data_IF_760523562518
#
_entry.id   IF_760523562518
#
_cell.length_a   1.000
_cell.length_b   1.000
_cell.length_c   1.000
_cell.angle_alpha   90.00
_cell.angle_beta   90.00
_cell.angle_gamma   90.00
#
_symmetry.space_group_name_H-M   'P 1'
#
loop_
_entity.id
_entity.type
_entity.pdbx_description
1 polymer ?
#
# COMPACT_ATOMS: atom_id res chain seq x y z
N UNK A 1 3.05 -1.41 -33.84
CA UNK A 1 2.73 -3.12 -32.77
C UNK A 1 1.71 -2.57 -31.70
N UNK A 2 0.75 -2.33 -31.14
CA UNK A 2 0.26 -1.75 -30.06
C UNK A 2 1.15 -2.97 -28.96
N UNK A 3 1.78 -1.66 -28.03
CA UNK A 3 2.41 -2.40 -27.05
C UNK A 3 1.42 -2.97 -25.33
N UNK A 4 0.93 -4.28 -25.80
CA UNK A 4 -0.05 -5.08 -25.09
C UNK A 4 1.38 -4.70 -23.69
N UNK A 5 0.72 -4.75 -22.66
CA UNK A 5 1.25 -5.26 -21.43
C UNK A 5 1.21 -6.59 -21.43
N UNK A 6 2.22 -7.46 -20.38
CA UNK A 6 2.41 -8.03 -20.44
C UNK A 6 1.84 -9.14 -19.39
N UNK A 7 1.24 -9.74 -19.28
CA UNK A 7 0.49 -10.41 -18.31
C UNK A 7 0.86 -11.15 -16.62
N UNK A 8 1.47 -10.14 -16.39
CA UNK A 8 2.86 -10.16 -15.29
C UNK A 8 2.79 -9.41 -14.29
N UNK A 9 2.30 -9.62 -12.90
CA UNK A 9 1.92 -8.94 -12.09
C UNK A 9 2.98 -8.92 -10.99
N UNK A 10 3.85 -8.72 -10.46
CA UNK A 10 4.70 -8.64 -8.60
C UNK A 10 3.59 -7.82 -7.76
N UNK A 11 3.19 -8.63 -6.60
CA UNK A 11 2.90 -7.86 -5.54
C UNK A 11 3.26 -7.75 -3.92
N UNK A 12 3.26 -6.70 -3.37
CA UNK A 12 4.06 -6.94 -2.05
C UNK A 12 2.93 -7.00 -0.95
N UNK A 13 3.14 -7.84 0.11
CA UNK A 13 2.46 -8.22 1.27
C UNK A 13 1.03 -8.33 0.53
N UNK A 14 1.01 -9.93 0.01
CA UNK A 14 -0.23 -10.29 -0.92
C UNK A 14 -1.10 -11.33 0.40
N UNK A 15 -0.74 -11.51 1.73
CA UNK A 15 -0.83 -12.76 2.23
C UNK A 15 -2.61 -12.32 2.80
N UNK A 16 -2.89 -11.19 3.43
CA UNK A 16 -4.12 -10.60 3.74
C UNK A 16 -4.58 -9.30 2.78
N UNK A 17 -5.91 -8.93 3.33
CA UNK A 17 -6.47 -7.65 3.01
C UNK A 17 -6.34 -7.54 1.28
N UNK A 18 -5.75 -6.26 0.80
CA UNK A 18 -6.14 -5.53 -0.28
C UNK A 18 -4.95 -6.61 -1.18
N UNK A 19 -3.51 -7.00 -1.09
CA UNK A 19 -2.77 -7.55 -1.59
C UNK A 19 -3.56 -8.85 -1.92
N UNK A 20 -4.10 -9.33 -0.79
CA UNK A 20 -4.78 -10.82 -1.09
C UNK A 20 -5.62 -10.95 -1.86
N UNK A 21 -6.98 -9.59 -2.32
CA UNK A 21 -7.70 -9.44 -2.99
C UNK A 21 -7.27 -9.22 -4.83
N UNK A 22 -6.37 -8.06 -4.85
CA UNK A 22 -5.53 -8.29 -5.81
C UNK A 22 -4.89 -9.58 -6.22
N UNK A 23 -4.19 -10.29 -5.50
CA UNK A 23 -3.98 -11.70 -6.34
C UNK A 23 -5.26 -12.25 -6.78
N UNK A 24 -6.17 -12.72 -6.06
CA UNK A 24 -7.54 -12.94 -6.80
C UNK A 24 -7.93 -12.65 -8.19
N UNK A 25 -8.27 -11.01 -7.82
CA UNK A 25 -8.69 -10.36 -9.50
C UNK A 25 -7.79 -10.67 -10.57
N UNK A 26 -6.44 -10.48 -10.14
CA UNK A 26 -5.56 -10.67 -11.61
C UNK A 26 -5.19 -12.28 -12.44
N UNK A 27 -5.26 -13.13 -11.13
CA UNK A 27 -5.29 -14.21 -11.22
C UNK A 27 -6.84 -14.83 -12.59
N UNK A 28 -7.71 -14.58 -11.57
CA UNK A 28 -9.29 -14.54 -12.65
C UNK A 28 -8.94 -13.60 -13.81
N UNK A 29 -8.52 -12.96 -13.99
CA UNK A 29 -7.46 -12.00 -15.43
C UNK A 29 -6.96 -12.77 -16.33
N UNK A 30 -6.13 -13.89 -15.91
CA UNK A 30 -5.30 -14.65 -16.60
C UNK A 30 -4.18 -14.22 -16.44
N UNK A 31 -3.58 -13.32 -15.67
CA UNK A 31 -2.10 -13.11 -15.40
C UNK A 31 -1.52 -14.20 -14.41
N UNK A 32 0.05 -14.14 -14.29
CA UNK A 32 1.33 -14.55 -14.06
C UNK A 32 0.95 -13.71 -12.76
N UNK A 33 1.02 -14.29 -11.51
CA UNK A 33 1.11 -13.33 -10.45
C UNK A 33 2.33 -13.48 -9.62
N UNK A 34 3.49 -12.52 -9.31
CA UNK A 34 4.38 -13.12 -8.27
C UNK A 34 3.84 -12.12 -6.68
N UNK A 35 3.70 -13.12 -5.65
CA UNK A 35 3.01 -12.16 -4.23
C UNK A 35 4.05 -12.41 -3.02
N UNK A 36 4.61 -11.78 -2.95
CA UNK A 36 5.52 -11.72 -1.46
C UNK A 36 5.03 -12.06 -0.74
N UNK A 37 5.48 -12.69 0.27
CA UNK A 37 5.29 -12.60 1.88
C UNK A 37 6.03 -13.17 2.66
N UNK A 38 5.99 -12.64 3.72
CA UNK A 38 7.16 -12.52 4.92
C UNK A 38 7.23 -14.27 5.50
N UNK A 39 6.33 -14.72 5.97
CA UNK A 39 6.51 -16.35 6.71
C UNK A 39 6.36 -17.46 5.35
N UNK A 40 7.37 -17.84 5.32
CA UNK A 40 7.49 -19.24 4.57
C UNK A 40 6.82 -20.03 4.89
N UNK A 41 5.81 -20.35 5.86
CA UNK A 41 5.15 -21.32 6.29
C UNK A 41 3.64 -20.99 5.58
N UNK A 42 3.07 -20.02 4.93
CA UNK A 42 2.22 -19.08 4.16
C UNK A 42 2.62 -19.87 2.55
N UNK A 43 3.69 -20.28 2.55
CA UNK A 43 4.00 -20.64 0.95
C UNK A 43 3.23 -21.52 0.38
N UNK A 44 3.36 -22.65 0.81
CA UNK A 44 2.42 -24.10 0.31
C UNK A 44 0.68 -23.43 0.63
N UNK A 45 0.16 -23.01 1.62
CA UNK A 45 -0.83 -22.82 1.85
C UNK A 45 -1.35 -21.98 -0.04
N UNK A 46 -1.02 -21.13 0.11
CA UNK A 46 -1.50 -19.98 -0.49
C UNK A 46 -1.24 -20.22 -2.28
N UNK A 47 0.01 -21.24 -2.40
CA UNK A 47 0.05 -22.05 -3.43
C UNK A 47 -0.90 -23.04 -3.92
N UNK A 48 -1.80 -23.62 -2.70
CA UNK A 48 -2.80 -24.97 -3.10
C UNK A 48 -3.94 -23.39 -3.19
N UNK A 49 -4.16 -22.57 -2.67
CA UNK A 49 -5.04 -21.71 -2.61
C UNK A 49 -5.33 -21.48 -4.45
N UNK A 50 -3.86 -20.66 -4.77
CA UNK A 50 -4.09 -19.86 -5.68
C UNK A 50 -3.74 -20.77 -7.26
N UNK A 51 -3.27 -21.70 -6.84
CA UNK A 51 -2.93 -22.98 -8.24
C UNK A 51 -1.36 -22.32 -9.23
N UNK A 52 -1.22 -23.01 -10.02
CA UNK A 52 -0.45 -22.61 -10.86
C UNK A 52 0.23 -21.43 -11.38
N UNK A 53 -0.61 -20.23 -11.26
CA UNK A 53 -0.32 -19.13 -11.72
C UNK A 53 0.51 -18.31 -11.09
N UNK A 54 -0.22 -18.32 -9.73
CA UNK A 54 0.63 -17.83 -8.69
C UNK A 54 2.01 -18.24 -7.99
N UNK A 55 2.96 -17.34 -7.87
CA UNK A 55 4.02 -17.66 -7.45
C UNK A 55 4.38 -16.94 -6.33
N UNK A 56 4.46 -17.80 -5.21
CA UNK A 56 5.26 -16.96 -4.09
C UNK A 56 6.93 -16.71 -4.38
N UNK A 57 6.84 -15.68 -3.33
CA UNK A 57 7.86 -15.14 -3.37
C UNK A 57 8.22 -14.66 -1.84
N UNK A 58 9.14 -15.11 -1.38
CA UNK A 58 9.29 -15.52 0.43
C UNK A 58 10.27 -14.57 0.88
N UNK A 59 9.88 -13.19 1.14
CA UNK A 59 10.92 -12.10 1.54
C UNK A 59 10.24 -10.44 1.91
N UNK A 60 11.16 -10.21 2.83
CA UNK A 60 10.72 -8.99 3.54
C UNK A 60 10.84 -7.43 2.72
N UNK A 61 10.72 -6.51 2.41
CA UNK A 61 10.73 -5.66 1.74
C UNK A 61 11.63 -4.70 2.31
N UNK A 62 12.12 -5.14 3.47
CA UNK A 62 12.81 -4.06 4.15
C UNK A 62 14.13 -5.18 3.72
N UNK A 63 14.24 -6.26 3.41
CA UNK A 63 15.68 -7.00 3.68
C UNK A 63 16.39 -6.85 1.94
N UNK A 64 17.01 -6.19 1.37
CA UNK A 64 17.53 -5.93 -0.22
C UNK A 64 18.08 -7.17 -0.57
N UNK A 65 18.52 -8.11 -0.04
CA UNK A 65 19.27 -9.31 -0.42
C UNK A 65 17.63 -10.35 -0.55
N UNK A 66 16.94 -10.33 0.35
CA UNK A 66 15.90 -11.58 0.12
C UNK A 66 15.04 -10.82 -1.51
N UNK A 67 15.08 -9.59 -1.38
CA UNK A 67 14.29 -9.20 -2.58
C UNK A 67 15.25 -9.49 -4.36
N UNK A 68 16.65 -9.11 -4.09
CA UNK A 68 17.41 -9.60 -5.04
C UNK A 68 17.41 -11.13 -5.53
N UNK A 69 16.94 -12.17 -4.48
CA UNK A 69 17.09 -13.35 -4.93
C UNK A 69 15.88 -13.51 -5.26
N UNK A 70 14.39 -12.89 -5.00
CA UNK A 70 13.13 -12.79 -5.43
C UNK A 70 13.20 -12.38 -6.99
N UNK A 71 14.03 -10.99 -7.04
CA UNK A 71 14.34 -11.04 -8.58
C UNK A 71 14.85 -12.13 -9.57
N UNK A 72 15.65 -12.57 -9.44
CA UNK A 72 16.71 -13.95 -9.92
C UNK A 72 15.28 -14.97 -10.35
N UNK A 73 14.73 -15.40 -9.64
CA UNK A 73 13.61 -16.25 -9.87
C UNK A 73 12.40 -15.70 -10.50
N UNK A 74 11.95 -14.35 -10.49
CA UNK A 74 11.16 -13.95 -11.35
C UNK A 74 11.64 -13.70 -12.93
N UNK A 75 12.89 -12.74 -13.07
CA UNK A 75 13.91 -13.45 -14.13
C UNK A 75 13.88 -14.30 -14.91
N UNK A 76 13.71 -15.53 -14.20
CA UNK A 76 14.23 -17.23 -14.24
C UNK A 76 13.00 -17.14 -15.16
N UNK A 77 11.87 -17.14 -14.39
CA UNK A 77 9.91 -17.72 -14.97
C UNK A 77 9.77 -16.60 -15.78
N UNK A 78 10.48 -15.42 -16.28
CA UNK A 78 10.18 -14.51 -17.26
C UNK A 78 10.49 -14.61 -18.59
N UNK A 79 11.63 -15.90 -18.28
CA UNK A 79 12.52 -15.90 -19.32
C UNK A 79 12.12 -14.90 -20.59
N UNK A 80 13.07 -13.68 -20.20
CA UNK A 80 13.43 -12.40 -21.29
C UNK A 80 12.31 -11.54 -21.38
N UNK A 81 10.83 -11.61 -20.97
CA UNK A 81 9.87 -11.34 -20.93
C UNK A 81 9.66 -10.22 -20.21
N UNK A 82 8.83 -8.94 -20.14
CA UNK A 82 8.75 -7.83 -19.00
C UNK A 82 7.89 -8.46 -17.48
N UNK A 83 8.33 -8.03 -16.53
CA UNK A 83 6.98 -7.78 -16.11
C UNK A 83 6.12 -6.57 -16.42
N UNK A 84 5.00 -7.08 -16.00
CA UNK A 84 3.83 -6.10 -16.53
C UNK A 84 3.11 -4.89 -15.56
N UNK A 85 3.36 -5.26 -13.79
CA UNK A 85 2.96 -4.38 -13.16
C UNK A 85 3.84 -4.84 -12.29
N UNK A 86 4.24 -3.63 -11.46
CA UNK A 86 4.57 -4.04 -9.86
C UNK A 86 3.75 -3.11 -8.71
N UNK A 87 3.15 -3.50 -8.04
CA UNK A 87 2.44 -3.02 -6.87
C UNK A 87 3.26 -3.21 -5.44
N UNK A 88 3.51 -1.86 -5.60
CA UNK A 88 4.30 -1.89 -3.96
C UNK A 88 3.20 -1.72 -2.89
N UNK A 89 2.24 -2.89 -2.29
CA UNK A 89 1.31 -3.06 -0.93
C UNK A 89 1.69 -3.41 0.03
N UNK A 90 3.02 -3.99 -0.12
CA UNK A 90 3.42 -4.25 1.56
C UNK A 90 3.38 -2.82 2.37
N UNK A 91 2.69 -3.32 3.75
CA UNK A 91 2.39 -1.91 4.67
C UNK A 91 2.38 -2.60 6.20
N UNK A 92 2.11 -1.39 7.09
CA UNK A 92 1.96 -1.63 8.61
C UNK A 92 1.19 -0.63 8.85
N UNK A 93 0.23 -0.88 9.78
CA UNK A 93 -0.30 0.30 10.83
C UNK A 93 -0.21 0.18 12.33
N UNK A 94 0.20 1.02 12.94
CA UNK A 94 0.44 0.84 14.55
C UNK A 94 0.25 2.33 14.79
N UNK A 95 -0.93 2.59 15.70
CA UNK A 95 -1.64 3.77 15.91
C UNK A 95 -1.09 3.64 17.71
N UNK A 96 -0.72 5.76 17.82
CA UNK A 96 -0.40 6.12 19.47
C UNK A 96 -0.29 6.91 19.16
N UNK A 97 -0.01 7.88 20.29
CA UNK A 97 0.21 9.10 20.85
C UNK A 97 1.49 9.35 20.20
N UNK A 98 2.16 10.37 19.63
CA UNK A 98 3.67 10.46 19.53
C UNK A 98 4.78 10.50 21.09
N UNK A 99 4.03 11.11 21.96
CA UNK A 99 4.66 11.00 22.92
C UNK A 99 5.06 9.70 23.39
N UNK A 100 4.35 8.91 23.19
CA UNK A 100 4.07 7.62 23.41
C UNK A 100 4.77 6.66 22.29
N UNK A 101 4.95 6.51 21.34
CA UNK A 101 5.56 5.66 20.51
C UNK A 101 7.30 5.64 20.50
N UNK A 102 7.72 4.73 20.16
CA UNK A 102 9.26 4.85 20.10
C UNK A 102 9.96 5.56 18.79
N UNK A 103 10.99 5.16 18.84
CA UNK A 103 11.83 5.57 17.67
C UNK A 103 11.70 4.70 16.30
N UNK A 104 11.62 3.61 16.91
CA UNK A 104 12.18 2.20 16.37
C UNK A 104 10.40 2.09 15.82
N UNK A 105 9.44 2.43 15.97
CA UNK A 105 7.77 2.15 15.68
C UNK A 105 7.58 2.83 14.57
N UNK A 106 8.59 4.03 14.45
CA UNK A 106 8.57 5.00 13.36
C UNK A 106 9.19 4.81 12.24
N UNK A 107 10.13 4.76 12.87
CA UNK A 107 11.51 3.98 11.58
C UNK A 107 11.00 3.18 11.04
N UNK A 108 10.35 2.16 11.67
CA UNK A 108 9.57 0.68 10.99
C UNK A 108 8.49 0.64 10.05
N UNK A 109 7.82 2.54 10.15
CA UNK A 109 6.88 2.64 9.49
C UNK A 109 7.40 3.06 7.71
N UNK A 110 8.88 4.14 8.03
CA UNK A 110 9.16 4.17 6.88
C UNK A 110 10.33 3.19 5.94
N UNK A 111 10.88 2.13 6.75
CA UNK A 111 11.47 1.15 6.50
C UNK A 111 10.64 0.62 5.71
N UNK A 112 9.52 0.29 6.07
CA UNK A 112 8.68 -0.55 6.02
C UNK A 112 7.90 -0.51 3.80
N UNK A 113 7.33 1.26 4.27
CA UNK A 113 6.34 1.56 3.70
C UNK A 113 7.13 2.64 2.52
N UNK A 114 8.17 3.33 2.90
CA UNK A 114 9.17 4.11 1.78
C UNK A 114 10.11 3.25 1.15
N UNK A 115 11.16 2.57 2.30
CA UNK A 115 12.30 2.15 1.59
C UNK A 115 12.65 1.04 1.33
N UNK A 116 11.29 0.39 1.71
CA UNK A 116 10.76 -1.49 0.88
C UNK A 116 9.80 -1.35 -0.39
N UNK A 117 9.06 0.03 -1.05
CA UNK A 117 8.91 0.57 -2.18
C UNK A 117 9.89 0.67 -2.94
N UNK A 118 10.80 1.38 -2.42
CA UNK A 118 12.44 2.09 -3.18
C UNK A 118 13.24 0.31 -3.22
N UNK A 119 13.29 -0.34 -2.54
CA UNK A 119 14.00 -1.20 -2.57
C UNK A 119 13.46 -1.89 -3.82
N UNK A 120 11.91 -2.46 -3.99
CA UNK A 120 11.72 -3.20 -5.18
C UNK A 120 11.45 -2.47 -6.17
N UNK A 121 11.02 -1.49 -6.57
CA UNK A 121 11.23 -0.31 -7.27
C UNK A 121 12.72 -0.40 -7.88
N UNK A 122 13.54 -0.17 -7.40
CA UNK A 122 15.33 -0.29 -7.40
C UNK A 122 15.10 -1.78 -7.97
N UNK A 123 15.21 -2.82 -7.19
CA UNK A 123 15.42 -3.98 -7.53
C UNK A 123 14.91 -4.58 -9.55
N UNK A 124 13.54 -4.43 -9.08
CA UNK A 124 12.61 -4.81 -10.37
C UNK A 124 12.74 -4.01 -11.71
N UNK A 125 13.31 -2.68 -11.32
CA UNK A 125 12.90 -1.61 -12.80
C UNK A 125 13.66 -2.35 -14.11
N UNK A 126 14.66 -3.13 -14.29
CA UNK A 126 15.21 -4.09 -15.29
C UNK A 126 14.26 -4.50 -15.93
N UNK A 127 13.75 -5.31 -15.07
CA UNK A 127 12.25 -6.47 -15.50
C UNK A 127 11.10 -5.29 -15.82
N UNK A 128 10.85 -4.25 -15.70
CA UNK A 128 9.48 -3.09 -16.08
C UNK A 128 10.20 -2.58 -17.36
N UNK A 129 11.34 -2.51 -17.69
CA UNK A 129 11.51 -1.91 -19.04
C UNK A 129 12.93 -0.89 -19.20
N UNK A 130 13.13 -0.99 -18.54
CA UNK A 130 14.64 0.07 -18.31
C UNK A 130 15.94 -0.96 -18.87
N UNK A 131 16.16 -1.74 -18.96
CA UNK A 131 17.22 -2.42 -19.56
C UNK A 131 16.98 -3.28 -20.86
N UNK A 132 15.83 -3.61 -21.21
CA UNK A 132 16.12 -3.74 -22.57
C UNK A 132 14.80 -3.26 -23.91
N UNK A 133 14.54 -2.05 -23.37
CA UNK A 133 13.62 -1.37 -24.02
C UNK A 133 12.39 -1.75 -24.52
N UNK A 134 11.97 -3.15 -23.82
CA UNK A 134 10.76 -4.02 -24.29
C UNK A 134 9.21 -2.60 -24.21
N UNK A 135 8.51 -3.39 -24.38
CA UNK A 135 7.06 -2.68 -23.27
C UNK A 135 6.92 -2.36 -22.52
N UNK A 136 6.78 -1.19 -22.12
CA UNK A 136 7.23 -0.38 -20.71
C UNK A 136 6.26 -1.07 -19.55
N UNK A 137 6.57 -1.51 -18.50
CA UNK A 137 5.32 -1.95 -17.03
C UNK A 137 5.05 -0.66 -16.98
N UNK A 138 4.31 -1.19 -15.63
CA UNK A 138 3.69 -0.26 -14.63
C UNK A 138 3.79 -0.28 -13.12
N UNK A 139 4.22 0.59 -12.31
CA UNK A 139 4.29 0.67 -11.15
C UNK A 139 3.01 1.29 -10.21
N UNK A 140 2.34 0.70 -9.23
CA UNK A 140 1.45 0.82 -8.55
C UNK A 140 1.71 0.99 -7.07
N UNK A 141 2.12 2.32 -6.52
CA UNK A 141 1.98 2.44 -5.00
C UNK A 141 0.79 2.47 -4.08
N UNK A 142 0.45 1.60 -3.58
CA UNK A 142 -0.59 2.06 -2.43
C UNK A 142 -0.23 2.64 -1.31
N UNK A 143 -1.30 3.81 -1.73
CA UNK A 143 -0.86 4.81 -0.55
C UNK A 143 -2.30 4.82 0.64
N UNK A 144 -3.08 6.01 0.90
CA UNK A 144 -3.72 5.84 1.58
C UNK A 144 -4.59 7.49 1.92
N UNK A 145 -5.62 7.29 2.27
CA UNK A 145 -6.11 8.90 2.69
C UNK A 145 -4.84 9.56 3.68
N UNK A 146 -4.90 8.86 4.65
CA UNK A 146 -3.45 9.20 5.42
C UNK A 146 -1.99 9.95 4.32
N UNK A 147 -2.27 9.75 3.53
CA UNK A 147 -0.83 10.52 2.21
C UNK A 147 -1.70 11.67 1.98
N UNK A 148 -2.33 12.39 2.43
CA UNK A 148 -3.10 13.44 1.95
C UNK A 148 -3.70 14.48 3.39
N UNK A 149 -4.16 13.47 4.13
CA UNK A 149 -4.25 14.48 5.49
C UNK A 149 -3.37 13.34 6.84
N UNK A 150 -2.88 14.36 7.26
CA UNK A 150 -2.16 13.96 8.55
C UNK A 150 -3.54 13.74 9.69
N UNK A 151 -3.60 12.57 10.19
CA UNK A 151 -4.69 12.65 11.57
C UNK A 151 -4.35 12.10 12.82
N UNK A 152 -4.41 12.58 13.79
CA UNK A 152 -4.20 12.02 15.60
C UNK A 152 -3.90 10.73 15.26
N UNK A 153 -2.99 10.46 16.21
CA UNK A 153 -2.26 9.04 16.33
C UNK A 153 -1.76 8.14 15.19
N UNK A 154 -1.49 9.07 14.15
CA UNK A 154 -1.23 7.73 13.36
C UNK A 154 0.03 8.71 12.70
N UNK A 155 0.64 9.15 13.28
CA UNK A 155 1.56 10.40 12.76
C UNK A 155 2.59 9.47 11.58
N UNK A 156 3.37 7.96 12.35
CA UNK A 156 3.94 7.26 11.43
C UNK A 156 3.61 7.01 10.43
N UNK A 157 2.49 6.14 10.37
CA UNK A 157 1.90 6.43 9.18
C UNK A 157 1.47 7.06 8.22
N UNK A 158 0.84 8.22 8.61
CA UNK A 158 0.60 8.99 7.81
C UNK A 158 2.25 9.75 6.63
N UNK A 159 3.22 10.30 7.91
CA UNK A 159 4.37 10.62 7.64
C UNK A 159 4.65 9.36 6.43
N UNK A 160 4.80 8.18 6.48
CA UNK A 160 5.30 6.98 5.48
C UNK A 160 4.31 7.32 3.95
N UNK A 161 3.35 7.41 4.52
CA UNK A 161 2.01 7.53 3.31
C UNK A 161 2.34 8.86 2.85
N UNK A 162 3.06 9.76 3.00
CA UNK A 162 3.30 11.13 2.58
C UNK A 162 4.44 11.36 1.62
N UNK A 163 5.68 10.31 2.17
CA UNK A 163 6.18 10.35 1.55
C UNK A 163 6.75 9.24 0.65
N UNK A 164 5.82 8.53 0.87
CA UNK A 164 5.73 7.23 -0.25
C UNK A 164 4.91 7.94 -1.54
N UNK A 165 4.18 9.10 -1.30
CA UNK A 165 3.21 10.08 -2.55
C UNK A 165 4.38 10.77 -2.82
N UNK A 166 5.19 11.56 -2.40
CA UNK A 166 6.36 12.53 -2.85
C UNK A 166 7.36 11.22 -3.72
N UNK A 167 7.92 10.45 -3.04
CA UNK A 167 8.84 9.11 -3.60
C UNK A 167 7.86 8.59 -5.39
N UNK A 168 6.63 8.46 -5.46
CA UNK A 168 5.98 8.56 -6.38
C UNK A 168 5.60 9.67 -7.16
N UNK A 169 5.86 10.90 -6.82
CA UNK A 169 5.87 11.80 -7.89
C UNK A 169 6.99 12.16 -8.66
N UNK A 170 8.58 11.80 -7.74
CA UNK A 170 9.79 12.27 -8.05
C UNK A 170 9.87 10.77 -9.47
N UNK A 171 9.75 9.47 -9.17
CA UNK A 171 10.46 8.30 -9.68
C UNK A 171 9.31 8.61 -11.05
N UNK A 172 7.83 9.06 -11.37
CA UNK A 172 7.18 9.04 -12.23
C UNK A 172 7.80 9.82 -12.96
N UNK A 173 8.07 11.25 -13.00
CA UNK A 173 9.00 11.99 -14.01
C UNK A 173 10.05 11.03 -14.32
N UNK A 174 11.17 10.82 -13.85
CA UNK A 174 12.03 10.27 -13.73
C UNK A 174 12.19 9.12 -15.24
N UNK A 175 11.21 7.98 -14.27
CA UNK A 175 11.22 7.51 -15.37
C UNK A 175 9.90 7.84 -16.91
N UNK A 176 9.81 8.69 -16.95
CA UNK A 176 9.29 9.26 -18.59
C UNK A 176 10.20 8.88 -19.50
N UNK A 177 11.47 8.62 -19.12
CA UNK A 177 12.24 8.15 -20.32
C UNK A 177 12.46 6.92 -21.02
N UNK A 178 11.25 6.34 -20.10
CA UNK A 178 11.36 4.42 -20.40
C UNK A 178 9.80 4.15 -20.93
N UNK A 179 8.64 5.55 -20.41
CA UNK A 179 7.28 5.32 -20.82
C UNK A 179 6.88 4.18 -20.15
N UNK A 180 8.08 4.22 -18.70
CA UNK A 180 6.84 3.47 -17.68
C UNK A 180 5.82 4.19 -16.61
N UNK A 181 4.69 3.79 -16.50
CA UNK A 181 3.74 4.43 -15.38
C UNK A 181 3.97 5.29 -14.12
N UNK A 182 3.69 5.62 -13.40
CA UNK A 182 3.46 5.44 -11.56
C UNK A 182 2.84 6.35 -11.59
N UNK A 183 1.85 5.11 -10.81
CA UNK A 183 0.65 5.34 -10.46
C UNK A 183 -0.07 4.94 -8.71
N UNK A 184 -0.62 6.31 -8.12
CA UNK A 184 -0.59 5.83 -6.86
C UNK A 184 -2.33 5.62 -6.72
N UNK A 185 -2.12 4.74 -5.74
CA UNK A 185 -3.67 4.69 -5.55
C UNK A 185 -3.83 4.77 -4.23
N UNK A 186 -4.59 5.63 -3.73
CA UNK A 186 -5.11 6.20 -2.57
C UNK A 186 -6.05 5.73 -1.85
N UNK A 187 -6.62 4.33 -0.95
CA UNK A 187 -7.58 3.98 -0.56
C UNK A 187 -8.23 4.75 0.50
N UNK A 188 -9.57 4.80 0.87
CA UNK A 188 -9.90 5.43 2.61
C UNK A 188 -10.36 4.23 2.76
N UNK A 189 -11.87 4.47 3.29
CA UNK A 189 -12.24 3.28 4.02
C UNK A 189 -12.78 1.94 3.50
N UNK A 190 -11.82 1.07 3.26
CA UNK A 190 -12.14 -0.22 2.97
C UNK A 190 -11.72 -1.59 3.94
N UNK A 191 -12.55 -2.35 4.01
CA UNK A 191 -12.51 -3.86 4.72
C UNK A 191 -11.36 -4.58 4.59
N UNK A 192 -10.24 -3.81 5.54
CA UNK A 192 -8.80 -4.54 5.50
C UNK A 192 -8.27 -5.30 7.27
N UNK A 193 -7.80 -6.61 6.45
CA UNK A 193 -6.85 -6.72 8.30
C UNK A 193 -6.13 -6.28 8.40
N UNK A 194 -5.64 -5.04 8.12
CA UNK A 194 -4.61 -4.13 8.42
C UNK A 194 -4.98 -3.73 9.89
N UNK A 195 -6.03 -3.22 10.56
CA UNK A 195 -6.49 -2.48 11.65
C UNK A 195 -6.46 -3.73 12.16
N UNK A 196 -6.81 -5.08 12.44
CA UNK A 196 -7.09 -6.29 13.04
C UNK A 196 -5.55 -6.61 13.15
N UNK A 197 -4.38 -6.35 12.54
CA UNK A 197 -3.23 -6.53 12.63
C UNK A 197 -2.40 -5.55 13.52
N UNK A 198 -2.82 -4.56 13.69
CA UNK A 198 -2.66 -3.28 14.55
C UNK A 198 -2.38 -3.31 16.15
N UNK A 199 -3.22 -4.57 16.11
CA UNK A 199 -3.46 -5.12 17.80
C UNK A 199 -4.14 -3.56 18.34
N UNK A 200 -4.82 -3.34 17.77
CA UNK A 200 -5.95 -1.82 17.98
C UNK A 200 -6.00 -1.72 19.90
N UNK A 201 -6.42 -2.83 19.81
CA UNK A 201 -7.30 -2.97 21.79
C UNK A 201 -6.13 -3.07 22.67
N UNK A 202 -5.00 -3.73 22.22
CA UNK A 202 -3.62 -3.94 23.45
C UNK A 202 -3.08 -2.67 23.39
N UNK A 203 -3.25 -2.06 21.90
CA UNK A 203 -2.80 -0.90 21.89
C UNK A 203 -3.16 0.50 22.86
N UNK A 204 -4.78 0.21 22.76
CA UNK A 204 -5.61 1.10 23.96
C UNK A 204 -5.47 0.86 25.65
N UNK A 205 -4.72 -0.30 25.69
CA UNK A 205 -4.67 -0.78 26.79
C UNK A 205 -3.00 -0.23 27.16
N UNK A 206 -1.86 -0.29 26.29
CA UNK A 206 -0.99 0.24 26.61
C UNK A 206 -1.03 1.89 27.03
N UNK A 207 -1.99 2.47 26.71
CA UNK A 207 -1.72 4.14 26.73
C UNK A 207 -2.91 4.58 27.21
N UNK A 208 -3.48 3.55 28.32
CA UNK A 208 -4.60 3.89 29.49
C UNK A 208 -4.05 4.39 30.54
N UNK A 209 -4.39 5.21 31.76
CA UNK A 209 -3.65 6.13 32.37
C UNK A 209 -2.61 7.25 31.53
N UNK A 210 -2.32 7.68 30.46
CA UNK A 210 -1.96 8.80 29.69
C UNK A 210 -2.80 10.04 29.59
N UNK A 211 -2.54 11.31 29.49
CA UNK A 211 -3.92 12.14 29.22
C UNK A 211 -4.31 11.91 27.88
N UNK A 212 -3.65 10.87 27.09
CA UNK A 212 -4.37 10.30 25.82
C UNK A 212 -5.55 9.55 25.68
N UNK A 213 -5.78 8.89 27.06
CA UNK A 213 -6.56 7.87 27.84
C UNK A 213 -7.91 7.71 26.55
N UNK A 214 -8.98 8.74 26.77
CA UNK A 214 -9.98 9.14 26.46
C UNK A 214 -10.04 9.31 24.64
N UNK A 215 -9.39 10.44 24.44
CA UNK A 215 -9.13 10.75 22.66
C UNK A 215 -8.69 9.60 22.19
N UNK A 216 -7.85 8.88 22.49
CA UNK A 216 -7.24 7.31 21.80
C UNK A 216 -8.41 6.10 21.65
N UNK A 217 -9.07 6.13 22.97
CA UNK A 217 -10.22 5.19 23.05
C UNK A 217 -11.26 5.65 22.24
N UNK A 218 -11.69 6.81 21.99
CA UNK A 218 -12.67 7.61 20.84
C UNK A 218 -12.37 7.22 19.87
N UNK A 219 -10.53 7.70 19.35
CA UNK A 219 -10.14 7.57 17.53
C UNK A 219 -9.98 5.75 17.48
N UNK A 220 -9.59 4.97 18.21
CA UNK A 220 -10.13 3.42 17.98
C UNK A 220 -10.73 3.18 17.99
N UNK A 221 -12.18 3.58 18.31
CA UNK A 221 -13.90 2.96 18.17
C UNK A 221 -13.88 3.53 16.81
N UNK A 222 -13.15 5.01 16.27
CA UNK A 222 -13.55 5.86 14.85
C UNK A 222 -13.39 4.68 13.80
N UNK A 223 -11.96 4.13 14.20
CA UNK A 223 -11.15 3.43 12.94
C UNK A 223 -11.70 1.96 13.19
N UNK A 224 -12.45 1.16 13.93
CA UNK A 224 -12.77 0.23 14.09
C UNK A 224 -14.17 0.59 13.34
N UNK A 225 -15.17 1.39 13.64
CA UNK A 225 -17.06 1.45 13.04
C UNK A 225 -16.11 1.86 11.32
N UNK A 226 -14.95 2.85 11.04
CA UNK A 226 -14.83 3.25 9.63
C UNK A 226 -14.08 1.72 8.77
N UNK A 227 -13.82 0.62 9.08
CA UNK A 227 -13.22 -0.67 9.10
C UNK A 227 -14.77 -1.40 8.61
N UNK A 228 -15.54 -1.31 9.49
CA UNK A 228 -16.83 -1.92 9.58
C UNK A 228 -17.63 -2.02 8.51
N UNK A 229 -17.70 -0.81 8.02
CA UNK A 229 -18.42 0.27 7.47
C UNK A 229 -17.99 0.32 6.01
N UNK A 230 -16.92 0.08 5.64
CA UNK A 230 -15.89 0.57 4.73
C UNK A 230 -16.48 -0.92 3.78
N UNK A 231 -15.96 -0.52 2.46
CA UNK A 231 -16.28 -1.35 0.70
C UNK A 231 -15.58 -2.35 0.97
N UNK A 232 -15.89 -3.36 0.28
CA UNK A 232 -15.22 -4.26 0.12
C UNK A 232 -14.34 -4.45 -0.68
N UNK A 233 -12.79 -4.87 -0.16
CA UNK A 233 -11.48 -5.07 -1.04
C UNK A 233 -11.51 -5.54 -2.19
N UNK A 234 -12.60 -6.25 -2.19
CA UNK A 234 -12.45 -6.68 -3.84
C UNK A 234 -12.84 -5.76 -4.30
N UNK A 235 -13.88 -4.53 -4.47
CA UNK A 235 -14.38 -3.63 -5.31
C UNK A 235 -13.19 -3.18 -5.46
N UNK A 236 -12.34 -2.94 -4.77
CA UNK A 236 -10.68 -1.72 -5.02
C UNK A 236 -10.14 -2.37 -5.81
N UNK A 237 -9.86 -3.82 -5.72
CA UNK A 237 -9.04 -4.91 -6.39
C UNK A 237 -9.23 -4.37 -8.11
N UNK A 238 -10.94 -4.65 -8.11
CA UNK A 238 -11.65 -4.63 -9.53
C UNK A 238 -11.12 -3.26 -10.15
N UNK A 239 -11.42 -2.23 -9.27
CA UNK A 239 -10.91 -0.45 -9.66
C UNK A 239 -9.35 -0.50 -10.16
N UNK A 240 -8.80 -1.08 -9.12
CA UNK A 240 -6.68 -1.59 -9.25
C UNK A 240 -6.56 -1.97 -10.90
N UNK A 241 -7.35 -3.80 -10.62
CA UNK A 241 -7.04 -3.83 -12.31
C UNK A 241 -7.27 -3.11 -13.91
N UNK A 242 -8.79 -2.35 -13.64
CA UNK A 242 -9.18 -1.61 -14.72
C UNK A 242 -8.31 -0.14 -14.98
N UNK A 243 -7.89 0.09 -13.94
CA UNK A 243 -6.66 1.45 -13.85
C UNK A 243 -5.89 1.00 -14.31
N UNK A 244 -5.24 -0.55 -14.04
CA UNK A 244 -3.57 -0.94 -14.40
C UNK A 244 -3.57 -1.17 -15.88
N UNK A 245 -5.30 -1.67 -16.65
CA UNK A 245 -4.36 -1.62 -18.23
C UNK A 245 -4.88 -0.83 -18.92
N UNK A 246 -5.29 0.92 -18.06
CA UNK A 246 -5.80 2.01 -19.29
C UNK A 246 -4.23 2.51 -19.94
N UNK A 247 -4.24 2.63 -20.88
CA UNK A 247 -2.83 3.41 -21.82
C UNK A 247 -2.85 4.96 -21.09
N UNK A 248 -3.45 5.73 -20.84
CA UNK A 248 -3.00 6.80 -19.94
C UNK A 248 -3.77 7.12 -18.86
N UNK A 249 -3.42 5.95 -17.20
CA UNK A 249 -4.38 6.14 -16.26
C UNK A 249 -3.56 8.04 -15.29
N UNK A 250 -4.56 7.99 -15.04
CA UNK A 250 -4.28 9.38 -14.41
C UNK A 250 -3.50 8.77 -12.83
N UNK A 251 -2.11 10.05 -12.74
CA UNK A 251 -0.95 9.94 -11.64
C UNK A 251 -1.39 8.97 -10.05
N UNK A 252 -3.09 9.82 -10.18
CA UNK A 252 -3.41 9.35 -8.21
C UNK A 252 -4.67 9.33 -8.61
N UNK A 253 -5.32 8.16 -7.92
CA UNK A 253 -6.63 7.63 -7.82
C UNK A 253 -6.73 7.56 -6.04
N UNK A 254 -7.44 8.41 -5.84
CA UNK A 254 -8.08 8.50 -4.57
C UNK A 254 -9.80 7.48 -4.64
N UNK A 255 -9.83 6.77 -3.95
CA UNK A 255 -10.68 5.47 -3.77
C UNK A 255 -11.30 5.12 -2.48
N UNK A 256 -12.62 5.20 -2.41
CA UNK A 256 -13.74 4.89 -1.35
C UNK A 256 -14.46 5.63 -1.13
N UNK A 257 -15.77 5.76 -0.15
CA UNK A 257 -16.83 6.46 0.37
C UNK A 257 -15.94 7.79 0.88
N UNK A 258 -17.27 8.68 0.92
CA UNK A 258 -17.47 9.96 1.12
C UNK A 258 -16.48 10.77 0.15
N UNK A 259 -16.05 11.10 -0.95
CA UNK A 259 -15.14 11.26 -1.63
C UNK A 259 -15.11 12.89 -1.59
N UNK A 260 -16.26 13.56 -1.95
CA UNK A 260 -16.43 15.06 -1.55
C UNK A 260 -16.51 15.18 -0.06
N UNK A 261 -16.95 14.75 0.94
CA UNK A 261 -16.30 15.03 1.72
C UNK A 261 -15.04 14.89 2.18
N UNK A 262 -13.80 14.30 1.63
CA UNK A 262 -12.42 14.05 2.01
C UNK A 262 -11.89 15.98 0.95
N UNK A 263 -12.53 15.56 0.01
CA UNK A 263 -12.23 16.26 -1.06
C UNK A 263 -12.54 17.57 -0.05
N UNK A 264 -13.23 18.20 0.32
CA UNK A 264 -13.77 19.47 1.01
C UNK A 264 -12.92 19.53 2.08
N UNK A 265 -12.90 18.45 2.90
CA UNK A 265 -11.71 18.42 4.40
C UNK A 265 -10.61 18.93 4.23
N UNK A 266 -9.73 18.72 2.78
CA UNK A 266 -8.51 18.71 2.05
C UNK A 266 -8.14 20.46 1.83
N UNK A 267 -9.53 21.35 1.36
CA UNK A 267 -9.57 22.07 0.84
C UNK A 267 -9.47 23.56 2.04
N UNK A 268 -9.76 22.65 2.95
CA UNK A 268 -10.22 23.80 4.38
C UNK A 268 -8.93 24.70 4.97
N UNK A 269 -9.07 25.12 5.61
CA UNK A 269 -7.77 25.90 6.35
C UNK A 269 -7.53 24.54 7.47
N UNK A 270 -5.95 24.13 7.54
CA UNK A 270 -5.55 23.54 8.50
C UNK A 270 -5.85 23.64 9.97
N UNK A 271 -5.96 25.27 10.43
CA UNK A 271 -6.43 25.72 11.71
C UNK A 271 -7.73 25.53 11.83
N UNK A 272 -9.18 24.96 11.35
CA UNK A 272 -10.09 24.38 11.09
C UNK A 272 -10.30 23.77 11.17
N UNK A 273 -9.69 22.51 10.59
CA UNK A 273 -9.38 21.01 10.66
C UNK A 273 -8.79 20.11 12.17
N UNK A 274 -8.08 21.44 12.51
CA UNK A 274 -7.12 21.10 13.36
C UNK A 274 -8.51 21.15 14.78
N UNK A 275 -9.44 22.54 14.75
CA UNK A 275 -10.56 22.88 15.68
C UNK A 275 -12.00 21.80 15.68
N UNK A 276 -11.91 21.22 14.35
CA UNK A 276 -12.65 19.97 13.90
C UNK A 276 -12.81 18.68 14.47
N UNK A 277 -10.98 18.24 14.67
CA UNK A 277 -10.60 17.00 14.73
C UNK A 277 -10.28 17.11 16.27
N UNK A 278 -9.62 18.76 16.88
CA UNK A 278 -9.44 18.49 18.17
C UNK A 278 -10.63 18.03 19.38
N UNK A 279 -11.69 18.98 18.74
CA UNK A 279 -12.89 18.82 19.31
C UNK A 279 -13.92 17.58 19.03
N UNK A 280 -13.98 17.02 17.79
CA UNK A 280 -14.60 15.35 17.48
C UNK A 280 -13.51 13.76 18.46
N UNK A 281 -12.09 14.23 18.63
CA UNK A 281 -11.52 13.41 19.31
C UNK A 281 -11.08 13.79 20.74
N UNK A 282 -11.65 14.61 21.20
CA UNK A 282 -11.23 15.19 22.86
C UNK A 282 -9.79 15.34 23.32
N UNK A 283 -9.29 16.28 22.11
CA UNK A 283 -7.92 16.65 22.33
C UNK A 283 -7.80 18.41 22.61
N UNK A 284 -9.25 18.79 22.97
CA UNK A 284 -9.25 20.31 22.84
C UNK A 284 -10.52 20.22 24.46
N UNK A 285 -9.43 21.01 25.68
CA UNK A 285 -10.30 21.41 26.67
C UNK A 285 -10.92 22.26 26.24
#
# INVERSE_FOLDING_TARGET
>A
MENQLNKSILITGCSTGIGAALVSEFLEKGFLVFGSIRDKKMEAPLKKKYGRNFIPLVFDVTNYVQISKAYEKVESILKGTNLGILVNNAGIAQLGPVEHISSQEFDLHLKTMVLGAFNCVQIFLPLLGTKNRLSPGKIINISSGGGSIGQPFMASYCSSKHALEGFSESLRRELLIYGIKVIIIAPRAFKTAIWDKSNVDDRAAKFDKTEYTQAFKKFTNFIKDSSKKGQDVKVLAQKIYKISMMKKPKAKYSMGPSGLQFYLIRTLPKRLIDKILGKYFLLMK
#
